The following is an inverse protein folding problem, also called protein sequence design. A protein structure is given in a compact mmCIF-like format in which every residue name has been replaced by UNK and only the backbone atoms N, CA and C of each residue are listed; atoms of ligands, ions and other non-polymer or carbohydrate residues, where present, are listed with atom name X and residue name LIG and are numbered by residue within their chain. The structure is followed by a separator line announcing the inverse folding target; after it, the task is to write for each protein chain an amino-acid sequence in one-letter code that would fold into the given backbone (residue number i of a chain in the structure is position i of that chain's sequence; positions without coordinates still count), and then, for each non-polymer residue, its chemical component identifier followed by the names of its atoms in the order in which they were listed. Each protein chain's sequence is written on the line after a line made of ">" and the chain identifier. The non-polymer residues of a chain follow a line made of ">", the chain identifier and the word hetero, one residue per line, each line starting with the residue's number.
data_IF_163524178811
#
_entry.id   IF_163524178811
#
_cell.length_a   1.000
_cell.length_b   1.000
_cell.length_c   1.000
_cell.angle_alpha   90.00
_cell.angle_beta   90.00
_cell.angle_gamma   90.00
#
_symmetry.space_group_name_H-M   'P 1'
#
loop_
_entity.id
_entity.type
_entity.pdbx_description
1 polymer ?
#
# COMPACT_ATOMS: atom_id res chain seq x y z
N UNK A 1 8.85 0.06 1.58
CA UNK A 1 7.88 1.10 2.07
C UNK A 1 6.86 1.26 2.07
N UNK A 2 5.17 0.44 2.14
CA UNK A 2 4.50 0.30 2.32
C UNK A 2 3.63 1.62 2.99
N UNK A 3 2.62 2.07 1.27
CA UNK A 3 1.49 2.64 1.54
C UNK A 3 0.31 2.35 1.30
N UNK A 4 -0.64 2.44 2.21
CA UNK A 4 -1.99 1.66 1.73
C UNK A 4 -3.04 3.46 2.11
N UNK A 5 -3.41 3.76 1.10
CA UNK A 5 -4.66 4.45 0.71
C UNK A 5 -6.39 4.25 0.40
N UNK A 6 -6.74 4.40 0.88
CA UNK A 6 -8.61 4.01 1.09
C UNK A 6 -9.25 5.19 0.57
N UNK A 7 -9.88 5.05 -0.79
CA UNK A 7 -11.19 5.70 -0.87
C UNK A 7 -12.54 5.54 -0.32
N UNK A 8 -12.84 6.04 0.40
CA UNK A 8 -14.37 6.61 0.40
C UNK A 8 -15.17 7.39 -0.13
N UNK A 9 -16.33 6.69 -1.26
CA UNK A 9 -17.25 7.62 -1.89
C UNK A 9 -18.56 7.55 -0.63
N UNK A 10 -18.40 8.64 -0.39
CA UNK A 10 -19.48 9.24 1.23
C UNK A 10 -21.00 8.62 0.88
N UNK A 11 -21.34 7.18 1.33
CA UNK A 11 -22.82 6.75 1.40
C UNK A 11 -23.70 7.73 1.93
N UNK A 12 -24.31 8.76 1.67
CA UNK A 12 -25.45 9.37 2.70
C UNK A 12 -25.86 8.38 3.45
N UNK A 13 -25.45 8.75 4.90
CA UNK A 13 -26.28 8.62 6.29
C UNK A 13 -27.70 7.78 5.46
N UNK A 14 -28.25 6.61 5.77
CA UNK A 14 -29.56 5.61 6.01
C UNK A 14 -29.01 4.50 6.72
N UNK A 15 -29.94 4.18 7.94
CA UNK A 15 -30.04 3.13 8.82
C UNK A 15 -30.23 1.87 7.79
N UNK A 16 -29.50 1.04 8.21
CA UNK A 16 -30.20 -0.42 8.69
C UNK A 16 -29.44 -0.86 9.91
N UNK A 17 -30.65 -1.20 10.47
CA UNK A 17 -30.73 -2.32 11.79
C UNK A 17 -30.61 -3.46 11.73
N UNK A 18 -29.85 -4.32 12.08
CA UNK A 18 -30.16 -5.93 12.46
C UNK A 18 -29.80 -6.53 11.49
N UNK A 19 -28.38 -7.25 11.73
CA UNK A 19 -29.07 -8.91 11.84
C UNK A 19 -27.56 -10.06 12.45
N UNK A 20 -27.38 -10.35 13.51
CA UNK A 20 -26.21 -11.16 14.42
C UNK A 20 -26.98 -12.58 13.89
N UNK A 21 -26.34 -13.53 12.72
CA UNK A 21 -26.38 -14.81 13.84
C UNK A 21 -25.08 -15.24 12.67
N UNK A 22 -24.61 -16.17 13.64
CA UNK A 22 -23.23 -17.18 13.60
C UNK A 22 -23.05 -17.94 11.76
N UNK A 23 -21.67 -17.66 11.65
CA UNK A 23 -21.08 -19.08 11.53
C UNK A 23 -19.59 -19.15 11.83
N UNK A 24 -19.11 -20.51 12.32
CA UNK A 24 -17.61 -20.91 13.09
C UNK A 24 -17.23 -21.03 11.86
N UNK A 25 -15.56 -21.02 12.36
CA UNK A 25 -14.67 -22.31 11.73
C UNK A 25 -14.54 -22.78 10.55
N UNK A 26 -14.41 -21.15 9.27
CA UNK A 26 -13.61 -21.94 8.21
C UNK A 26 -12.53 -20.69 7.57
N UNK A 27 -11.24 -21.27 8.69
CA UNK A 27 -10.08 -19.75 7.96
C UNK A 27 -9.10 -20.23 7.63
N UNK A 28 -8.90 -21.69 6.97
CA UNK A 28 -7.44 -22.29 6.71
C UNK A 28 -7.80 -22.15 4.76
N UNK A 29 -9.46 -22.45 4.62
CA UNK A 29 -9.28 -22.73 3.01
C UNK A 29 -8.99 -21.81 2.07
N UNK A 30 -9.43 -20.07 2.77
CA UNK A 30 -9.58 -19.16 1.53
C UNK A 30 -8.04 -18.68 1.64
N UNK A 31 -6.96 -18.48 2.05
CA UNK A 31 -5.73 -18.18 1.98
C UNK A 31 -5.13 -18.93 1.22
N UNK A 32 -5.33 -20.17 0.97
CA UNK A 32 -4.90 -21.19 -0.22
C UNK A 32 -5.49 -21.14 -0.97
N UNK A 33 -6.88 -20.63 -1.31
CA UNK A 33 -7.09 -20.47 -2.31
C UNK A 33 -6.78 -19.25 -3.31
N UNK A 34 -6.34 -18.25 -2.68
CA UNK A 34 -5.57 -16.79 -3.09
C UNK A 34 -4.13 -17.07 -3.06
N UNK A 35 -3.80 -17.76 -2.74
CA UNK A 35 -2.41 -18.17 -3.27
C UNK A 35 -2.54 -18.76 -4.64
N UNK A 36 -3.56 -20.07 -4.80
CA UNK A 36 -3.95 -20.44 -5.71
C UNK A 36 -4.29 -19.23 -6.93
N UNK A 37 -4.90 -18.73 -7.14
CA UNK A 37 -5.03 -17.58 -8.13
C UNK A 37 -3.82 -16.67 -8.17
N UNK A 38 -3.08 -16.18 -7.13
CA UNK A 38 -2.11 -15.82 -7.72
C UNK A 38 -1.20 -16.56 -8.53
N UNK A 39 -0.89 -17.99 -7.98
CA UNK A 39 0.12 -18.74 -8.99
C UNK A 39 -0.36 -18.98 -10.59
N UNK A 40 -1.86 -19.11 -10.85
CA UNK A 40 -2.57 -18.80 -11.77
C UNK A 40 -2.39 -17.60 -13.10
N UNK A 41 -2.63 -16.02 -11.98
CA UNK A 41 -2.27 -15.20 -13.01
C UNK A 41 -0.55 -15.25 -13.36
N UNK A 42 0.39 -15.35 -12.56
CA UNK A 42 1.68 -16.20 -13.07
C UNK A 42 1.88 -16.45 -13.57
N UNK A 43 1.11 -18.00 -14.69
CA UNK A 43 1.09 -18.77 -14.85
C UNK A 43 0.54 -18.29 -16.29
N UNK A 44 -0.72 -17.45 -16.71
CA UNK A 44 -1.01 -16.57 -17.88
C UNK A 44 -0.26 -15.41 -18.25
N UNK A 45 0.81 -14.89 -17.74
CA UNK A 45 1.60 -13.83 -18.62
C UNK A 45 1.01 -12.32 -18.17
N UNK A 46 -0.13 -12.26 -17.63
CA UNK A 46 -0.34 -11.22 -17.12
C UNK A 46 0.57 -10.08 -17.07
N UNK A 47 0.28 -8.87 -18.03
CA UNK A 47 1.28 -7.87 -17.97
C UNK A 47 0.56 -6.54 -17.62
N UNK A 48 1.27 -6.10 -16.69
CA UNK A 48 0.37 -4.73 -15.98
C UNK A 48 0.39 -4.09 -17.36
N UNK A 49 -1.15 -3.12 -16.85
CA UNK A 49 -1.93 -2.23 -17.66
C UNK A 49 -0.98 -1.18 -18.12
N UNK A 50 -0.49 -0.77 -17.05
CA UNK A 50 0.17 0.61 -17.26
C UNK A 50 1.95 -0.01 -16.88
N UNK A 51 3.22 0.32 -17.73
CA UNK A 51 4.46 1.46 -17.15
C UNK A 51 4.39 1.86 -17.76
N UNK A 52 4.78 3.76 -16.89
CA UNK A 52 5.35 4.57 -17.05
C UNK A 52 6.63 4.67 -16.72
N UNK A 53 7.22 4.53 -17.65
CA UNK A 53 8.55 4.82 -18.62
C UNK A 53 8.84 6.29 -18.41
N UNK A 54 9.69 6.73 -17.08
CA UNK A 54 10.39 7.88 -17.31
C UNK A 54 10.88 8.58 -18.69
N UNK A 55 11.50 7.41 -19.44
CA UNK A 55 12.05 8.10 -21.29
C UNK A 55 11.14 8.44 -21.89
N UNK A 56 9.71 7.55 -21.56
CA UNK A 56 8.80 8.00 -22.89
C UNK A 56 8.74 9.67 -22.50
N UNK A 57 8.66 9.82 -21.68
CA UNK A 57 8.42 11.47 -21.14
C UNK A 57 9.68 12.84 -21.68
N UNK A 58 11.01 11.84 -21.72
CA UNK A 58 12.39 12.59 -22.59
C UNK A 58 12.00 13.06 -23.87
N UNK A 59 11.52 12.77 -24.82
CA UNK A 59 11.23 12.96 -26.27
C UNK A 59 10.45 14.52 -26.68
N UNK A 60 10.46 14.91 -25.60
CA UNK A 60 9.87 16.50 -25.83
C UNK A 60 10.57 17.38 -25.60
N UNK A 61 12.08 17.27 -25.66
CA UNK A 61 12.99 18.43 -25.77
C UNK A 61 13.40 19.31 -26.62
N UNK A 62 12.36 20.05 -26.92
CA UNK A 62 12.45 21.46 -27.74
C UNK A 62 12.69 22.25 -26.43
N UNK A 63 13.98 23.28 -26.74
CA UNK A 63 14.40 23.80 -25.66
C UNK A 63 13.52 25.17 -25.18
N UNK A 64 12.66 24.66 -24.07
CA UNK A 64 12.69 26.11 -23.20
C UNK A 64 12.59 25.81 -21.52
N UNK A 65 13.16 26.94 -20.50
CA UNK A 65 13.07 26.65 -19.68
C UNK A 65 12.59 26.24 -18.46
N UNK A 66 12.71 24.55 -18.57
CA UNK A 66 11.47 24.35 -17.53
C UNK A 66 11.99 23.92 -16.29
N UNK A 67 11.20 24.52 -15.71
CA UNK A 67 11.26 24.44 -13.71
C UNK A 67 11.21 23.09 -13.78
N UNK A 68 12.55 22.39 -12.76
CA UNK A 68 11.85 21.22 -12.16
C UNK A 68 11.01 21.21 -11.47
N UNK A 69 9.66 20.67 -11.65
CA UNK A 69 8.32 20.19 -10.70
C UNK A 69 9.39 20.01 -9.53
N UNK A 70 9.21 20.81 -8.53
CA UNK A 70 9.68 20.41 -7.18
C UNK A 70 9.34 18.71 -6.89
N UNK A 71 10.18 17.71 -6.36
CA UNK A 71 9.76 16.12 -5.82
C UNK A 71 8.85 17.00 -4.69
N UNK A 72 7.59 16.69 -4.53
CA UNK A 72 6.61 16.86 -3.40
C UNK A 72 7.24 15.95 -2.52
N UNK A 73 7.16 16.47 -0.89
CA UNK A 73 7.45 16.20 -0.04
C UNK A 73 6.38 15.03 0.72
N UNK A 74 6.82 14.05 1.34
CA UNK A 74 5.73 13.19 1.66
C UNK A 74 4.89 13.49 2.04
N UNK A 75 4.98 14.61 3.35
CA UNK A 75 3.85 15.19 3.76
C UNK A 75 2.71 15.86 3.11
N UNK A 76 3.09 16.60 1.74
CA UNK A 76 2.32 17.60 0.99
C UNK A 76 1.79 16.20 0.14
N UNK A 77 2.03 15.03 -0.16
CA UNK A 77 1.30 14.12 -0.75
C UNK A 77 0.14 13.32 0.58
N UNK A 78 0.20 13.07 1.95
CA UNK A 78 -0.28 12.63 2.67
C UNK A 78 -1.53 13.39 3.36
N UNK A 79 -1.30 15.08 2.81
CA UNK A 79 -2.01 15.95 3.15
C UNK A 79 -2.84 16.15 2.40
N UNK A 80 -2.54 16.02 1.10
CA UNK A 80 -3.72 15.31 -0.30
C UNK A 80 -4.40 14.26 -0.14
N UNK A 81 -3.67 13.35 0.38
CA UNK A 81 -4.94 12.08 0.49
C UNK A 81 -5.86 12.39 1.64
N UNK A 82 -5.63 13.16 2.44
CA UNK A 82 -6.41 13.57 3.96
C UNK A 82 -7.60 14.85 3.43
N UNK A 83 -6.71 15.60 2.39
CA UNK A 83 -7.99 16.58 2.13
C UNK A 83 -8.88 15.70 1.20
N UNK A 84 -8.40 15.26 0.52
CA UNK A 84 -9.40 13.99 -0.42
C UNK A 84 -10.10 13.58 0.46
N UNK A 85 -10.30 13.30 1.74
CA UNK A 85 -11.23 12.43 2.84
C UNK A 85 -10.61 10.58 2.65
N UNK A 86 -9.51 10.64 2.08
CA UNK A 86 -8.68 8.95 2.36
C UNK A 86 -7.80 8.86 3.27
N UNK A 87 -7.16 8.09 3.73
CA UNK A 87 -6.89 7.22 4.82
C UNK A 87 -5.39 7.09 4.25
N UNK A 88 -4.29 7.09 5.29
CA UNK A 88 -2.70 6.94 4.56
C UNK A 88 -2.37 5.82 6.11
N UNK A 89 -1.80 5.09 5.58
CA UNK A 89 -1.12 4.03 6.37
C UNK A 89 0.23 3.42 6.30
N UNK A 90 1.39 3.34 6.57
CA UNK A 90 2.52 3.16 6.08
C UNK A 90 2.75 1.72 7.04
N UNK A 91 3.21 0.54 6.36
CA UNK A 91 3.68 -0.90 7.20
C UNK A 91 4.97 -1.25 6.73
N UNK A 92 5.91 -1.28 7.60
CA UNK A 92 7.08 -1.92 7.32
C UNK A 92 7.57 -3.11 8.33
N UNK A 93 8.54 -3.78 7.54
CA UNK A 93 9.35 -4.78 8.29
C UNK A 93 10.79 -4.62 8.56
N UNK A 94 10.77 -3.19 8.77
CA UNK A 94 11.94 -1.83 9.47
C UNK A 94 11.52 -2.24 11.12
N UNK A 95 12.26 -1.93 11.61
CA UNK A 95 12.08 -1.22 13.53
C UNK A 95 10.73 0.13 13.27
N UNK A 96 9.96 -0.15 14.12
CA UNK A 96 9.38 0.92 14.43
C UNK A 96 9.07 2.66 14.45
N UNK A 97 10.39 2.48 14.95
CA UNK A 97 11.36 3.85 15.17
C UNK A 97 11.66 4.75 14.36
N UNK A 98 11.33 3.85 13.25
CA UNK A 98 12.21 4.60 11.96
C UNK A 98 10.70 5.57 11.14
N UNK A 99 9.57 4.39 11.56
CA UNK A 99 8.20 4.65 11.49
C UNK A 99 7.25 5.58 12.35
N UNK A 100 7.54 5.16 13.40
CA UNK A 100 6.49 6.10 14.03
C UNK A 100 6.48 7.29 13.71
N UNK A 101 7.56 8.78 13.32
CA UNK A 101 7.77 9.70 13.07
C UNK A 101 6.60 10.04 11.54
N UNK A 102 6.13 9.08 11.41
CA UNK A 102 5.63 9.43 9.95
C UNK A 102 3.74 9.99 10.32
N UNK A 103 3.91 9.72 11.31
CA UNK A 103 1.99 9.96 12.02
C UNK A 103 2.57 11.70 12.49
N UNK A 104 3.18 12.36 13.07
CA UNK A 104 3.48 13.14 13.23
C UNK A 104 3.80 14.41 11.73
N UNK A 105 3.93 13.57 10.87
CA UNK A 105 4.19 13.93 9.24
C UNK A 105 2.64 14.23 8.47
N UNK A 106 1.97 12.65 8.91
CA UNK A 106 0.60 13.28 8.21
C UNK A 106 0.10 11.65 8.08
N UNK A 107 0.46 10.92 7.97
CA UNK A 107 0.06 9.49 8.15
C UNK A 107 -0.71 8.71 9.25
N UNK A 108 -1.66 8.21 9.14
CA UNK A 108 -3.02 8.02 10.13
C UNK A 108 -2.71 6.59 11.03
N UNK A 109 -1.85 5.96 10.41
CA UNK A 109 -1.35 5.18 11.00
C UNK A 109 0.28 4.44 10.75
N UNK A 110 1.00 4.16 11.22
CA UNK A 110 2.63 3.68 11.24
C UNK A 110 2.85 2.29 11.95
N UNK A 111 3.29 1.82 11.41
CA UNK A 111 3.48 0.27 11.97
C UNK A 111 4.93 -0.47 11.67
N UNK A 112 5.58 -0.99 12.44
CA UNK A 112 7.35 -1.97 11.88
C UNK A 112 7.19 -2.61 12.97
N UNK A 113 8.58 -3.57 12.90
CA UNK A 113 8.96 -4.62 13.82
C UNK A 113 9.32 -3.66 15.44
N UNK A 114 9.17 -4.85 16.25
CA UNK A 114 9.48 -4.01 17.74
C UNK A 114 10.63 -4.15 17.84
N UNK A 115 11.35 -3.42 17.85
CA UNK A 115 12.75 -3.21 18.47
C UNK A 115 13.10 -2.75 19.99
N UNK A 116 14.64 -3.15 20.40
CA UNK A 116 14.27 -2.22 21.80
C UNK A 116 14.55 -0.89 21.66
N UNK A 117 14.81 0.26 22.46
CA UNK A 117 14.96 1.86 22.41
C UNK A 117 16.35 1.23 22.41
N UNK A 118 16.65 2.66 21.21
CA UNK A 118 18.10 3.07 21.03
C UNK A 118 18.91 3.42 22.28
N UNK A 119 20.00 3.31 22.45
CA UNK A 119 21.09 2.31 21.64
C UNK A 119 20.47 1.18 22.31
N UNK A 120 20.62 0.09 21.16
CA UNK A 120 20.07 -1.68 21.84
C UNK A 120 20.92 -1.54 22.90
N UNK A 121 20.62 -2.17 24.09
CA UNK A 121 20.85 -2.95 25.41
C UNK A 121 20.17 -3.89 26.23
N UNK A 122 19.24 -4.46 25.15
CA UNK A 122 18.50 -5.80 25.22
C UNK A 122 18.34 -6.18 24.10
N UNK A 123 17.97 -7.76 23.98
CA UNK A 123 17.88 -8.63 22.90
C UNK A 123 16.62 -7.92 22.14
N UNK A 124 17.08 -8.43 20.83
CA UNK A 124 15.21 -7.97 19.83
C UNK A 124 14.53 -9.11 20.02
N UNK A 125 13.42 -9.05 20.81
CA UNK A 125 12.46 -10.04 20.69
C UNK A 125 12.01 -10.58 19.51
N UNK A 126 12.26 -12.37 18.73
CA UNK A 126 12.10 -12.55 17.69
C UNK A 126 10.49 -12.12 17.45
N UNK A 127 9.36 -12.46 18.29
CA UNK A 127 8.03 -12.46 18.31
C UNK A 127 7.53 -10.94 18.09
N UNK A 128 8.50 -9.86 18.29
CA UNK A 128 8.30 -8.59 17.74
C UNK A 128 8.77 -8.19 16.29
N UNK A 129 8.88 -8.87 15.67
CA UNK A 129 9.41 -8.79 14.47
C UNK A 129 8.28 -9.26 13.24
N UNK A 130 7.93 -8.34 12.43
CA UNK A 130 6.64 -8.42 11.22
C UNK A 130 7.72 -9.13 10.46
N UNK A 131 6.42 -9.82 9.87
CA UNK A 131 7.00 -10.78 8.67
C UNK A 131 6.23 -10.40 7.26
N UNK A 132 5.80 -10.95 6.01
CA UNK A 132 5.13 -10.34 5.40
C UNK A 132 3.94 -10.97 5.21
N UNK A 133 3.28 -11.82 6.31
CA UNK A 133 1.61 -12.14 6.74
C UNK A 133 1.01 -11.11 7.61
N UNK A 134 1.91 -10.62 8.29
CA UNK A 134 2.05 -9.36 9.45
C UNK A 134 1.67 -8.13 8.65
N UNK A 135 1.82 -8.03 7.35
CA UNK A 135 1.53 -6.85 6.93
C UNK A 135 0.08 -6.74 6.36
N UNK A 136 -0.37 -8.27 5.98
CA UNK A 136 -1.57 -8.54 5.49
C UNK A 136 -2.70 -8.44 7.17
N UNK A 137 -2.24 -8.75 7.97
CA UNK A 137 -3.08 -8.76 9.22
C UNK A 137 -3.33 -7.20 9.56
N UNK A 138 -2.26 -6.17 9.65
CA UNK A 138 -2.10 -5.10 10.04
C UNK A 138 -3.19 -4.63 8.55
N UNK A 139 -3.14 -4.46 7.65
CA UNK A 139 -3.74 -4.07 6.95
C UNK A 139 -5.44 -3.94 6.91
N UNK A 140 -5.59 -5.12 6.92
CA UNK A 140 -7.20 -5.65 7.76
C UNK A 140 -8.07 -5.24 9.14
N UNK A 141 -7.20 -5.26 9.71
CA UNK A 141 -7.16 -4.41 11.19
C UNK A 141 -7.28 -2.87 11.06
N UNK A 142 -6.69 -2.46 9.94
CA UNK A 142 -6.55 -0.84 9.84
C UNK A 142 -7.86 -0.54 8.59
N UNK A 143 -7.95 -1.48 7.92
CA UNK A 143 -9.51 -1.96 7.39
C UNK A 143 -10.82 -1.13 7.96
N UNK A 144 -10.91 -2.12 9.31
CA UNK A 144 -11.70 -2.31 10.29
C UNK A 144 -11.87 -0.98 10.94
N UNK A 145 -10.53 -0.62 11.28
CA UNK A 145 -10.60 0.18 12.32
C UNK A 145 -10.64 1.60 11.56
N UNK A 146 -10.55 1.93 10.38
CA UNK A 146 -10.82 3.23 9.59
C UNK A 146 -12.48 2.72 8.73
N UNK A 147 -12.74 2.02 9.11
CA UNK A 147 -14.28 1.84 8.55
C UNK A 147 -14.56 1.60 6.89
N UNK A 148 -13.07 1.33 6.47
CA UNK A 148 -13.19 1.23 4.64
C UNK A 148 -13.00 -0.47 4.34
N UNK A 149 -13.66 -0.71 3.60
CA UNK A 149 -13.56 -2.42 2.49
C UNK A 149 -12.27 -2.24 1.66
N UNK A 150 -11.49 -3.51 2.23
CA UNK A 150 -10.49 -4.35 1.52
C UNK A 150 -10.93 -3.52 -0.48
N UNK A 151 -11.72 -4.10 -0.58
CA UNK A 151 -11.87 -3.64 -1.96
C UNK A 151 -11.41 -2.23 -2.55
N UNK A 152 -11.53 -1.29 -1.72
CA UNK A 152 -11.47 0.14 -1.90
C UNK A 152 -9.80 0.26 -1.65
N UNK A 153 -9.09 -0.09 -0.85
CA UNK A 153 -7.57 -0.10 -0.62
C UNK A 153 -6.79 -0.01 -1.68
N UNK A 154 -5.80 0.55 -1.76
CA UNK A 154 -4.74 0.50 -2.66
C UNK A 154 -3.33 0.24 -1.75
N UNK A 155 -2.49 -0.76 -3.02
CA UNK A 155 -1.15 -0.91 -2.05
C UNK A 155 -0.27 -0.33 -2.90
N UNK A 156 0.33 0.58 -2.12
CA UNK A 156 1.94 0.73 -2.85
C UNK A 156 3.01 0.09 -2.18
N UNK A 157 3.99 -0.59 -3.30
CA UNK A 157 5.08 -1.29 -2.72
C UNK A 157 6.29 -1.57 -3.31
N UNK A 158 7.26 -1.59 -2.77
CA UNK A 158 8.38 -1.60 -3.65
C UNK A 158 9.65 -3.49 -3.22
N UNK A 159 9.04 -4.00 -2.62
CA UNK A 159 10.18 -5.30 -2.00
C UNK A 159 8.72 -6.65 -2.23
N UNK A 160 9.57 -8.21 -2.07
CA UNK A 160 9.15 -8.97 -2.06
C UNK A 160 8.14 -9.26 -1.14
N UNK A 161 8.43 -8.49 -0.16
CA UNK A 161 7.46 -8.36 1.16
C UNK A 161 6.14 -7.98 1.17
N UNK A 162 6.35 -7.58 -0.29
CA UNK A 162 4.47 -7.17 0.20
C UNK A 162 3.83 -8.16 -1.11
N UNK A 163 4.18 -8.92 -1.51
CA UNK A 163 3.28 -9.80 -2.42
C UNK A 163 2.34 -10.57 -2.30
N UNK A 164 2.42 -10.83 -0.71
CA UNK A 164 1.04 -11.05 0.12
C UNK A 164 -0.38 -9.94 -0.29
N UNK A 165 0.30 -9.19 0.36
CA UNK A 165 -0.43 -8.01 0.00
C UNK A 165 -0.65 -7.54 -1.10
N UNK A 166 -0.40 -7.43 -1.86
CA UNK A 166 -0.48 -7.00 -3.48
C UNK A 166 -1.63 -8.10 -3.80
N UNK A 167 -1.18 -9.81 -3.19
CA UNK A 167 -2.44 -10.20 -3.60
C UNK A 167 -4.06 -10.16 -3.08
N UNK A 168 -4.32 -9.41 -1.87
CA UNK A 168 -4.70 -9.18 -0.91
C UNK A 168 -6.24 -7.67 -1.47
N UNK A 169 -5.70 -7.30 -2.28
CA UNK A 169 -6.14 -5.99 -2.77
C UNK A 169 -6.95 -5.48 -4.19
N UNK A 170 -7.66 -5.63 -4.67
CA UNK A 170 -7.47 -5.17 -6.14
C UNK A 170 -6.61 -4.38 -6.83
N UNK A 171 -6.13 -3.45 -6.36
CA UNK A 171 -5.16 -2.12 -6.65
C UNK A 171 -3.81 -2.65 -6.08
N UNK A 172 -2.79 -2.67 -6.96
CA UNK A 172 -1.37 -2.45 -6.26
C UNK A 172 -0.52 -1.48 -7.20
N UNK A 173 0.02 -0.93 -6.36
CA UNK A 173 1.08 -0.02 -7.13
C UNK A 173 2.73 -0.56 -6.93
N UNK A 174 3.49 -1.20 -7.87
CA UNK A 174 4.92 -1.59 -7.98
C UNK A 174 5.77 -0.37 -8.13
N UNK A 175 6.01 0.60 -6.78
CA UNK A 175 7.01 1.67 -7.08
C UNK A 175 8.54 1.51 -7.02
N UNK A 176 9.54 1.49 -7.53
CA UNK A 176 10.88 1.26 -8.00
C UNK A 176 11.21 -0.29 -7.55
N UNK A 177 10.30 -1.29 -7.97
CA UNK A 177 10.09 -2.61 -7.35
C UNK A 177 11.10 -3.75 -8.06
N UNK A 178 11.52 -4.50 -7.56
CA UNK A 178 11.60 -5.77 -7.46
C UNK A 178 10.84 -6.42 -8.73
N UNK A 179 11.62 -6.88 -10.05
CA UNK A 179 10.91 -7.37 -11.12
C UNK A 179 9.84 -8.25 -10.62
N UNK A 180 9.84 -8.94 -9.98
CA UNK A 180 9.19 -10.31 -9.27
C UNK A 180 7.81 -9.28 -8.83
N UNK A 181 8.37 -8.31 -7.89
CA UNK A 181 6.72 -7.78 -7.80
C UNK A 181 6.09 -6.93 -8.70
N UNK A 182 6.60 -6.14 -10.06
CA UNK A 182 6.09 -5.56 -10.89
C UNK A 182 5.36 -6.56 -11.83
N UNK A 183 5.55 -8.24 -11.90
CA UNK A 183 4.72 -9.08 -12.50
C UNK A 183 3.34 -9.54 -11.79
N UNK A 184 3.19 -8.89 -10.47
CA UNK A 184 2.71 -8.96 -9.33
C UNK A 184 1.48 -7.53 -9.59
N UNK A 185 1.99 -6.46 -9.56
CA UNK A 185 0.93 -5.38 -9.74
C UNK A 185 0.26 -5.03 -10.34
N UNK A 186 -1.22 -4.41 -10.05
CA UNK A 186 -1.96 -3.79 -11.17
C UNK A 186 -1.11 -2.82 -11.93
N UNK A 187 -0.12 -1.78 -11.47
CA UNK A 187 0.22 -1.12 -12.09
C UNK A 187 2.09 -0.72 -11.71
N UNK A 188 2.51 -0.07 -12.65
CA UNK A 188 4.27 0.30 -12.00
C UNK A 188 4.76 1.43 -12.18
N UNK A 189 5.54 2.17 -11.36
CA UNK A 189 5.76 3.33 -10.93
C UNK A 189 6.93 3.35 -11.30
N UNK A 190 7.88 3.98 -12.27
CA UNK A 190 9.66 4.37 -12.04
C UNK A 190 9.53 5.86 -11.55
N UNK A 191 9.41 6.43 -10.78
CA UNK A 191 9.76 7.70 -10.27
C UNK A 191 9.87 8.03 -8.40
N UNK A 192 10.59 9.30 -8.45
CA UNK A 192 10.44 9.45 -6.59
C UNK A 192 9.37 10.24 -5.82
N UNK A 193 8.71 10.25 -7.19
CA UNK A 193 7.41 11.85 -7.00
C UNK A 193 6.15 10.83 -6.14
N UNK A 194 6.13 10.55 -4.86
CA UNK A 194 5.08 9.68 -4.42
C UNK A 194 3.26 10.14 -4.77
N UNK A 195 3.32 11.51 -5.03
CA UNK A 195 1.95 12.09 -5.52
C UNK A 195 1.52 11.26 -7.09
N UNK A 196 2.90 11.11 -8.28
CA UNK A 196 2.51 10.89 -9.01
C UNK A 196 2.17 9.61 -9.08
N UNK A 197 2.86 8.34 -8.15
CA UNK A 197 2.30 7.24 -8.23
C UNK A 197 0.97 7.16 -7.95
N UNK A 198 0.72 8.26 -7.11
CA UNK A 198 -0.90 8.03 -5.91
C UNK A 198 -1.80 8.66 -7.33
N UNK A 199 -2.15 9.35 -8.23
CA UNK A 199 -2.68 9.82 -9.29
C UNK A 199 -2.83 8.97 -10.00
N UNK A 200 -2.02 8.26 -10.42
CA UNK A 200 -2.47 6.78 -11.35
C UNK A 200 -2.73 6.07 -10.93
N UNK A 201 -3.47 6.03 -10.00
CA UNK A 201 -4.58 4.94 -9.60
C UNK A 201 -6.32 5.52 -9.45
N UNK A 202 -6.18 6.94 -8.90
CA UNK A 202 -7.24 7.74 -8.80
C UNK A 202 -7.36 8.24 -10.03
N UNK A 203 -6.58 8.39 -11.11
CA UNK A 203 -7.43 8.50 -12.36
C UNK A 203 -7.88 7.45 -12.84
N UNK A 204 -7.89 6.23 -12.24
CA UNK A 204 -8.43 4.90 -12.96
C UNK A 204 -9.67 4.62 -12.38
N UNK A 205 -9.93 5.24 -11.08
CA UNK A 205 -11.38 5.17 -10.66
C UNK A 205 -12.13 6.12 -10.53
#
# INVERSE_FOLDING_TARGET
>A
MLLLAAAGESPGLEHRKDRHEQVGAERDGRASDQARRIGHRVARGHRPDRVVDPRAQREGRGRRGGRRQPELRIQDTWNWIREAGDYCAVVTLSPSFFVERLIGWGAHAAHGSRFPAVPFTEPVEPTGLLDAAAKVEIANGLCEEFGVDRGDCVVYGDSLSDVRLFGAVPVSVAIIADPRLVSLATHSYVGRDLRKAYELVRQAR
#
